data_IF_217071467005
#
_entry.id   IF_217071467005
#
_cell.length_a   1.000
_cell.length_b   1.000
_cell.length_c   1.000
_cell.angle_alpha   90.00
_cell.angle_beta   90.00
_cell.angle_gamma   90.00
#
_symmetry.space_group_name_H-M   'P 1'
#
loop_
_entity.id
_entity.type
_entity.pdbx_description
1 polymer ?
#
# COMPACT_ATOMS: atom_id res chain seq x y z
N UNK A 1 -3.58 -11.69 12.34
CA UNK A 1 -2.39 -10.45 11.87
C UNK A 1 -2.60 -9.49 11.02
N UNK A 2 -2.06 -8.54 10.74
CA UNK A 2 -2.47 -7.32 9.60
C UNK A 2 -1.54 -7.67 8.53
N UNK A 3 -1.73 -7.19 7.29
CA UNK A 3 -0.76 -7.06 6.49
C UNK A 3 -1.17 -5.57 5.72
N UNK A 4 0.39 -5.68 5.78
CA UNK A 4 0.44 -4.31 4.97
C UNK A 4 1.31 -3.82 3.53
N UNK A 5 0.81 -3.37 2.70
CA UNK A 5 1.22 -3.55 1.14
C UNK A 5 1.39 -1.84 0.55
N UNK A 6 2.28 -1.74 -0.47
CA UNK A 6 2.43 -0.33 -0.91
C UNK A 6 1.34 0.16 -1.90
N UNK A 7 0.96 0.87 -2.45
CA UNK A 7 -0.13 1.60 -3.42
C UNK A 7 0.56 1.02 -4.75
N UNK A 8 -0.23 1.98 -5.85
CA UNK A 8 0.04 1.45 -6.89
C UNK A 8 0.08 3.23 -8.10
N UNK A 9 1.03 3.25 -8.84
CA UNK A 9 0.99 4.58 -9.35
C UNK A 9 0.03 4.82 -10.33
N UNK A 10 -0.34 3.29 -11.10
CA UNK A 10 -1.39 3.38 -12.27
C UNK A 10 -2.51 2.93 -11.47
N UNK A 11 -3.49 4.03 -12.09
CA UNK A 11 -5.05 3.51 -11.17
C UNK A 11 -6.23 3.10 -12.18
N UNK A 12 -6.80 2.27 -11.92
CA UNK A 12 -8.05 1.94 -12.83
C UNK A 12 -9.36 2.00 -12.37
N UNK A 13 -10.20 2.89 -13.16
CA UNK A 13 -11.17 3.26 -12.58
C UNK A 13 -12.71 2.64 -13.29
N UNK A 14 -12.49 1.76 -14.06
CA UNK A 14 -13.60 0.73 -14.74
C UNK A 14 -14.36 0.56 -13.64
N UNK A 15 -15.56 -0.11 -13.83
CA UNK A 15 -16.88 -0.03 -12.71
C UNK A 15 -16.18 -1.66 -12.29
N UNK A 16 -16.27 -1.95 -11.17
CA UNK A 16 -16.56 -2.74 -10.25
C UNK A 16 -17.10 -3.82 -10.00
N UNK A 17 -17.41 -5.16 -10.10
CA UNK A 17 -18.05 -5.88 -9.24
C UNK A 17 -19.03 -6.33 -8.13
N UNK A 18 -18.02 -4.90 -7.36
CA UNK A 18 -18.38 -5.19 -6.15
C UNK A 18 -18.75 -3.98 -5.62
N UNK A 19 -20.28 -3.48 -4.97
CA UNK A 19 -20.55 -2.53 -4.81
C UNK A 19 -20.07 -1.87 -3.25
N UNK A 20 -19.63 -2.49 -2.76
CA UNK A 20 -19.77 -2.85 -1.25
C UNK A 20 -18.02 -1.33 -0.91
N UNK A 21 -18.63 -0.72 -0.46
CA UNK A 21 -16.96 0.57 0.24
C UNK A 21 -17.23 0.95 1.59
N UNK A 22 -15.83 1.54 1.63
CA UNK A 22 -15.73 2.19 3.11
C UNK A 22 -15.27 3.87 3.07
N UNK A 23 -15.07 4.93 3.59
CA UNK A 23 -14.55 5.59 3.69
C UNK A 23 -12.62 5.95 4.12
N UNK A 24 -12.13 6.65 3.74
CA UNK A 24 -11.03 6.77 4.18
C UNK A 24 -11.25 7.62 5.82
N UNK A 25 -10.05 6.91 6.39
CA UNK A 25 -10.44 7.64 7.87
C UNK A 25 -9.85 9.18 8.10
N UNK A 26 -8.31 9.45 7.10
CA UNK A 26 -7.55 10.54 7.56
C UNK A 26 -8.21 11.62 6.88
N UNK A 27 -9.73 11.74 6.79
CA UNK A 27 -10.14 12.79 5.50
C UNK A 27 -9.50 14.67 6.13
N UNK A 28 -9.54 14.59 7.38
CA UNK A 28 -8.98 16.19 7.29
C UNK A 28 -7.36 15.79 6.69
N UNK A 29 -6.49 15.22 6.98
CA UNK A 29 -5.31 15.18 7.31
C UNK A 29 -5.38 15.15 4.70
N UNK A 30 -6.09 14.37 4.41
CA UNK A 30 -6.51 14.42 2.58
C UNK A 30 -6.67 15.72 2.48
N UNK A 31 -7.52 16.66 3.34
CA UNK A 31 -7.99 17.16 2.73
C UNK A 31 -6.63 18.56 2.61
N UNK A 32 -5.69 18.33 3.51
CA UNK A 32 -4.87 19.51 3.55
C UNK A 32 -3.87 19.19 3.05
N UNK A 33 -3.57 17.91 2.26
CA UNK A 33 -2.47 17.63 1.04
C UNK A 33 -3.42 17.92 0.02
N UNK A 34 -4.58 17.68 0.03
CA UNK A 34 -4.76 18.33 -1.47
C UNK A 34 -4.88 19.67 -1.80
N UNK A 35 -5.31 20.48 -0.43
CA UNK A 35 -4.99 21.82 -0.41
C UNK A 35 -3.44 22.09 -1.16
N UNK A 36 -2.50 22.31 -0.65
CA UNK A 36 -1.13 21.82 -0.74
C UNK A 36 -1.19 21.86 -2.28
N UNK A 37 -1.35 20.43 -2.46
CA UNK A 37 -1.34 20.07 -4.22
C UNK A 37 -1.69 20.93 -5.44
N UNK A 38 -2.88 21.35 -4.81
CA UNK A 38 -4.24 22.06 -5.62
C UNK A 38 -3.20 23.19 -6.07
N UNK A 39 -2.75 24.00 -5.74
CA UNK A 39 -1.44 25.40 -5.65
C UNK A 39 -0.55 25.26 -6.76
N UNK A 40 -0.23 24.02 -6.72
CA UNK A 40 0.83 23.68 -7.81
C UNK A 40 0.92 23.48 -8.84
N UNK A 41 1.31 24.21 -10.42
CA UNK A 41 1.50 23.96 -11.04
C UNK A 41 1.82 22.80 -11.63
N UNK A 42 1.52 22.47 -12.96
CA UNK A 42 2.05 21.14 -13.58
C UNK A 42 3.73 20.91 -13.79
N UNK A 43 4.79 22.18 -13.87
CA UNK A 43 6.15 22.46 -13.37
C UNK A 43 6.31 21.80 -12.33
N UNK A 44 6.21 22.51 -11.11
CA UNK A 44 6.38 22.19 -9.78
C UNK A 44 6.06 21.03 -9.42
N UNK A 45 4.72 20.56 -9.98
CA UNK A 45 4.33 18.88 -9.79
C UNK A 45 5.60 17.74 -10.49
N UNK A 46 5.92 18.45 -11.72
CA UNK A 46 6.75 17.81 -12.36
C UNK A 46 8.28 17.75 -11.68
N UNK A 47 8.79 18.76 -11.12
CA UNK A 47 10.31 18.97 -10.13
C UNK A 47 10.11 18.20 -9.23
N UNK A 48 8.68 18.11 -8.58
CA UNK A 48 8.30 17.46 -7.03
C UNK A 48 8.54 16.17 -6.68
N UNK A 49 8.10 15.60 -7.98
CA UNK A 49 7.43 14.34 -7.82
C UNK A 49 8.53 13.34 -9.11
N UNK A 50 9.10 13.97 -9.64
CA UNK A 50 10.26 13.78 -10.98
C UNK A 50 9.45 12.93 -11.88
N UNK A 51 8.37 13.05 -12.41
CA UNK A 51 7.47 13.00 -13.55
C UNK A 51 7.46 13.41 -15.03
N UNK A 52 6.85 13.45 -15.90
CA UNK A 52 7.03 13.50 -16.85
C UNK A 52 5.87 14.91 -17.03
N UNK A 53 5.91 15.88 -18.01
CA UNK A 53 5.32 16.59 -18.37
C UNK A 53 3.67 16.73 -18.34
N UNK A 54 3.51 15.50 -19.38
CA UNK A 54 2.25 14.70 -19.30
C UNK A 54 1.53 14.21 -18.06
N UNK A 55 2.24 13.46 -17.07
CA UNK A 55 1.71 12.94 -16.21
C UNK A 55 1.54 14.37 -15.17
N UNK A 56 2.61 15.60 -14.87
CA UNK A 56 2.03 16.36 -13.83
C UNK A 56 1.04 16.96 -14.03
N UNK A 57 1.04 16.89 -15.44
CA UNK A 57 -0.42 18.32 -16.36
C UNK A 57 -1.87 17.50 -15.78
N UNK A 58 -1.59 15.60 -15.67
CA UNK A 58 -3.09 15.22 -15.38
C UNK A 58 -2.97 15.60 -13.76
N UNK A 59 -1.60 15.29 -12.99
CA UNK A 59 -1.72 15.43 -11.85
C UNK A 59 -1.92 16.31 -10.84
N UNK A 60 -1.89 17.70 -11.67
CA UNK A 60 -2.37 19.03 -11.46
C UNK A 60 -4.11 19.50 -11.86
N UNK A 61 -4.61 18.62 -13.11
CA UNK A 61 -5.97 18.67 -13.21
C UNK A 61 -6.43 17.44 -11.93
N UNK A 62 -6.09 16.57 -11.55
CA UNK A 62 -6.48 15.77 -10.58
C UNK A 62 -6.37 16.64 -9.29
N UNK A 63 -5.73 17.24 -8.57
CA UNK A 63 -5.86 17.70 -7.44
C UNK A 63 -7.04 19.47 -7.68
N UNK A 64 -6.60 19.56 -8.80
CA UNK A 64 -8.15 20.73 -8.81
C UNK A 64 -9.49 20.05 -8.65
N UNK A 65 -9.68 19.12 -9.40
CA UNK A 65 -10.95 18.69 -9.53
C UNK A 65 -11.47 17.91 -8.55
N UNK A 66 -10.46 17.23 -7.36
CA UNK A 66 -10.60 15.94 -6.33
C UNK A 66 -11.77 16.97 -5.31
N UNK A 67 -12.52 16.32 -4.93
CA UNK A 67 -13.63 16.07 -4.03
C UNK A 67 -13.73 16.13 -3.10
N UNK A 68 -14.45 16.81 -1.94
CA UNK A 68 -14.10 16.19 -0.34
C UNK A 68 -14.99 15.45 -0.28
N UNK A 69 -16.58 15.13 -1.20
CA UNK A 69 -17.20 13.94 -0.24
C UNK A 69 -16.44 12.58 -1.77
N UNK A 70 -16.47 11.43 -1.24
CA UNK A 70 -16.17 10.35 -1.94
C UNK A 70 -17.86 9.79 -2.51
N UNK A 71 -17.86 9.19 -3.44
CA UNK A 71 -18.93 8.62 -4.01
C UNK A 71 -18.94 7.56 -5.02
N UNK A 72 -19.28 6.49 -5.42
CA UNK A 72 -19.04 5.84 -6.37
C UNK A 72 -18.77 6.39 -7.86
N UNK A 73 -19.26 7.80 -8.26
CA UNK A 73 -19.24 8.09 -9.23
C UNK A 73 -17.72 8.55 -9.59
N UNK A 74 -17.30 9.17 -8.56
CA UNK A 74 -16.26 10.25 -8.40
C UNK A 74 -14.75 9.05 -7.67
N UNK A 75 -15.31 8.07 -7.61
CA UNK A 75 -14.05 7.41 -6.40
C UNK A 75 -14.23 6.12 -6.41
N UNK A 76 -13.03 4.94 -6.31
CA UNK A 76 -13.19 3.38 -6.31
C UNK A 76 -12.59 2.80 -5.81
N UNK A 77 -12.83 2.14 -4.99
CA UNK A 77 -12.33 0.74 -3.47
C UNK A 77 -10.76 0.50 -3.95
N UNK A 78 -9.89 1.37 -3.14
CA UNK A 78 -8.41 1.39 -3.19
C UNK A 78 -7.58 0.32 -3.54
N UNK A 79 -8.35 -1.55 -3.48
CA UNK A 79 -7.52 -2.66 -3.58
C UNK A 79 -8.32 -2.86 -4.76
N UNK A 80 -9.67 -2.12 -5.70
CA UNK A 80 -9.69 -2.35 -7.19
C UNK A 80 -9.30 -1.02 -7.59
N UNK A 81 -8.90 0.05 -7.22
CA UNK A 81 -8.48 1.01 -8.08
C UNK A 81 -6.84 0.96 -8.49
N UNK A 82 -6.39 0.31 -7.73
CA UNK A 82 -4.63 0.36 -7.46
C UNK A 82 -4.41 -0.71 -9.00
N UNK A 83 -3.05 -0.68 -9.77
CA UNK A 83 -3.19 -1.07 -10.65
C UNK A 83 -1.76 -1.27 -10.80
N UNK A 84 -0.74 -2.71 -10.87
CA UNK A 84 0.67 -2.47 -11.02
C UNK A 84 1.02 -3.82 -10.61
N UNK A 85 2.63 -4.16 -10.89
CA UNK A 85 2.74 -5.38 -10.28
C UNK A 85 2.53 -6.14 -9.04
N UNK A 86 2.42 -5.51 -8.14
CA UNK A 86 1.72 -6.20 -6.57
C UNK A 86 0.00 -6.35 -7.09
N UNK A 87 -0.33 -5.70 -7.54
CA UNK A 87 -2.26 -5.50 -7.57
C UNK A 87 -2.30 -6.87 -8.63
N UNK A 88 -1.86 -6.83 -9.88
CA UNK A 88 -2.63 -7.77 -10.86
C UNK A 88 -1.64 -9.08 -10.50
N UNK A 89 -1.35 -9.45 -9.17
CA UNK A 89 -0.66 -10.68 -8.52
C UNK A 89 -2.37 -10.92 -7.36
N UNK A 90 -2.62 -9.98 -7.29
CA UNK A 90 -3.72 -10.12 -6.33
C UNK A 90 -5.09 -10.52 -7.22
N UNK A 91 -5.42 -11.50 -7.05
CA UNK A 91 -6.63 -11.68 -8.38
C UNK A 91 -8.36 -11.16 -7.91
N UNK A 92 -8.10 -10.16 -7.83
CA UNK A 92 -9.34 -9.62 -6.73
C UNK A 92 -10.47 -10.06 -7.93
N UNK A 93 -10.67 -10.32 -9.07
CA UNK A 93 -11.61 -10.71 -9.79
C UNK A 93 -12.47 -11.98 -9.76
N UNK A 94 -11.21 -12.89 -8.70
CA UNK A 94 -11.51 -13.90 -8.56
C UNK A 94 -12.29 -14.11 -6.77
N UNK A 95 -12.29 -12.84 -6.06
CA UNK A 95 -12.94 -12.80 -4.89
C UNK A 95 -14.37 -12.89 -4.46
N UNK A 96 -14.48 -13.80 -3.69
CA UNK A 96 -15.84 -13.69 -2.89
C UNK A 96 -16.18 -12.42 -2.31
N UNK A 97 -17.24 -12.61 -1.64
CA UNK A 97 -17.40 -11.41 -0.78
C UNK A 97 -16.76 -11.85 0.93
N UNK A 98 -16.55 -13.26 1.15
CA UNK A 98 -15.77 -13.35 2.58
C UNK A 98 -14.49 -13.10 2.00
N UNK A 99 -14.37 -13.04 0.67
CA UNK A 99 -12.68 -12.88 0.32
C UNK A 99 -12.58 -10.80 0.67
N UNK A 100 -12.97 -10.03 0.50
CA UNK A 100 -13.33 -8.99 0.65
C UNK A 100 -13.16 -8.46 2.32
N UNK A 101 -14.32 -9.10 2.66
CA UNK A 101 -14.40 -9.15 3.99
C UNK A 101 -13.11 -9.29 4.44
N UNK A 102 -12.54 -10.59 4.66
CA UNK A 102 -11.28 -10.90 4.97
C UNK A 102 -10.38 -10.11 5.49
N UNK A 103 -9.88 -9.94 3.76
CA UNK A 103 -9.29 -8.39 3.05
C UNK A 103 -9.10 -6.85 3.96
N UNK A 104 -11.23 -6.73 4.05
CA UNK A 104 -10.85 -5.40 4.68
C UNK A 104 -10.83 -5.31 6.12
N UNK A 105 -10.86 -6.62 6.62
CA UNK A 105 -10.06 -6.58 8.25
C UNK A 105 -8.93 -6.78 8.65
N UNK A 106 -8.26 -7.68 7.63
CA UNK A 106 -6.54 -7.96 7.60
C UNK A 106 -5.80 -7.13 6.58
N UNK A 107 -6.01 -6.57 5.83
CA UNK A 107 -4.78 -5.84 4.69
C UNK A 107 -5.32 -4.30 4.82
N UNK A 108 -3.91 -3.42 5.06
CA UNK A 108 -4.14 -2.06 4.84
C UNK A 108 -2.72 -1.43 3.88
N UNK A 109 -3.55 -0.55 3.01
CA UNK A 109 -2.39 -0.24 2.31
C UNK A 109 -1.88 1.55 2.54
N UNK A 110 -0.95 1.24 2.40
CA UNK A 110 0.01 2.21 3.02
C UNK A 110 -0.24 3.57 1.57
N UNK A 111 -0.38 4.89 2.24
CA UNK A 111 -0.17 5.78 1.01
C UNK A 111 0.05 7.02 1.64
N UNK A 112 0.82 8.05 0.52
CA UNK A 112 1.13 8.86 0.60
C UNK A 112 0.15 10.03 0.74
N UNK A 113 -0.83 10.55 0.30
CA UNK A 113 -1.94 11.06 0.30
C UNK A 113 -2.87 11.04 1.58
N UNK A 114 -3.67 9.01 1.68
CA UNK A 114 -4.57 8.55 2.41
C UNK A 114 -3.91 8.23 3.97
N UNK A 115 -2.51 8.14 4.21
CA UNK A 115 -1.87 7.35 5.21
C UNK A 115 -1.94 6.40 4.84
N UNK A 116 -3.15 5.85 5.38
CA UNK A 116 -3.95 4.23 5.56
C UNK A 116 -4.86 4.09 5.19
N UNK A 117 -5.16 2.87 4.48
CA UNK A 117 -5.95 2.68 3.18
C UNK A 117 -6.49 1.25 3.84
N UNK A 118 -8.24 1.13 4.02
CA UNK A 118 -8.28 -0.51 3.59
C UNK A 118 -8.79 -0.69 2.47
N UNK A 119 -8.96 -2.25 2.26
CA UNK A 119 -9.22 -2.35 0.80
C UNK A 119 -10.58 -1.85 0.11
N UNK A 120 -11.61 -1.37 0.87
CA UNK A 120 -12.65 -1.48 0.47
C UNK A 120 -13.07 0.57 0.54
N UNK A 121 -11.66 1.15 1.25
CA UNK A 121 -11.50 2.31 1.02
C UNK A 121 -11.81 3.42 -0.12
N UNK A 122 -13.01 4.37 -0.52
CA UNK A 122 -13.26 5.23 -1.69
C UNK A 122 -12.03 6.08 -1.74
N UNK A 123 -11.11 6.18 -2.96
CA UNK A 123 -10.16 6.42 -3.30
C UNK A 123 -10.71 7.34 -4.90
N UNK A 124 -10.23 8.90 -4.59
CA UNK A 124 -9.73 9.55 -6.30
C UNK A 124 -8.64 9.57 -7.33
N UNK A 125 -8.19 9.81 -7.87
CA UNK A 125 -7.45 9.99 -8.68
C UNK A 125 -6.32 10.38 -8.15
N UNK A 126 -5.25 10.33 -7.88
CA UNK A 126 -4.09 11.26 -7.56
C UNK A 126 -2.97 10.36 -8.09
N UNK A 127 -1.55 11.43 -7.67
CA UNK A 127 -0.38 10.55 -7.38
C UNK A 127 0.29 11.54 -6.62
N UNK A 128 0.61 10.64 -5.39
CA UNK A 128 1.52 11.27 -4.31
C UNK A 128 1.88 10.25 -3.64
N UNK A 129 3.35 9.98 -3.78
CA UNK A 129 4.16 8.60 -3.33
C UNK A 129 4.92 9.14 -2.10
N UNK A 130 5.07 8.27 -1.54
CA UNK A 130 5.68 8.67 0.27
C UNK A 130 6.98 9.22 0.65
N UNK A 131 7.42 8.81 -0.91
CA UNK A 131 8.99 9.65 -0.60
C UNK A 131 9.05 11.01 -1.08
N UNK A 132 8.06 11.46 -1.60
CA UNK A 132 7.83 13.26 -1.92
C UNK A 132 8.05 13.50 -1.15
N UNK A 133 9.24 14.83 -1.17
CA UNK A 133 9.67 15.96 -0.35
C UNK A 133 8.87 16.98 -0.18
N UNK A 134 7.50 16.92 0.19
CA UNK A 134 6.64 18.13 -0.16
C UNK A 134 6.29 18.41 1.39
N UNK A 135 6.73 19.70 1.48
CA UNK A 135 6.87 20.89 2.55
C UNK A 135 4.79 21.12 2.96
N UNK A 136 5.11 21.18 3.98
CA UNK A 136 3.42 21.55 4.70
C UNK A 136 3.88 22.14 6.05
N UNK A 137 2.82 22.72 6.60
CA UNK A 137 3.00 23.36 8.13
C UNK A 137 2.92 22.13 8.75
N UNK A 138 3.44 20.46 8.69
CA UNK A 138 3.64 19.76 9.91
C UNK A 138 4.97 19.28 9.33
N UNK A 139 5.77 19.37 8.85
CA UNK A 139 7.35 18.74 8.13
C UNK A 139 7.40 19.00 6.70
N UNK A 140 9.04 19.00 6.64
CA UNK A 140 9.46 18.87 5.50
C UNK A 140 8.97 17.92 3.92
N UNK A 141 8.39 16.67 4.11
CA UNK A 141 8.42 15.43 3.38
C UNK A 141 6.95 14.97 4.52
N UNK A 142 6.45 13.69 3.56
CA UNK A 142 5.25 12.88 3.99
C UNK A 142 5.91 12.04 5.40
N UNK A 143 7.10 11.63 5.20
CA UNK A 143 7.04 10.93 6.73
C UNK A 143 7.01 11.93 7.98
N UNK A 144 7.40 13.28 8.14
CA UNK A 144 7.24 13.96 9.04
C UNK A 144 5.77 14.71 9.04
N UNK A 145 5.03 14.76 8.13
CA UNK A 145 4.05 14.88 8.10
C UNK A 145 2.94 13.87 8.74
N UNK A 146 3.27 12.60 8.67
CA UNK A 146 2.64 11.61 8.92
C UNK A 146 2.51 11.29 10.31
N UNK A 147 4.17 11.43 10.58
CA UNK A 147 4.14 10.89 12.36
C UNK A 147 3.98 10.22 12.86
N UNK A 148 3.23 9.70 13.83
CA UNK A 148 2.73 8.71 14.59
C UNK A 148 1.26 8.36 13.67
N UNK A 149 0.71 8.67 13.19
CA UNK A 149 -0.21 8.94 12.76
C UNK A 149 -1.07 7.68 12.29
N UNK A 150 -0.25 6.76 11.07
CA UNK A 150 -0.15 6.03 10.91
C UNK A 150 0.19 4.51 11.57
N UNK A 151 0.99 4.84 12.48
CA UNK A 151 1.60 3.73 13.67
C UNK A 151 0.11 3.74 14.33
N UNK A 152 -0.32 4.48 14.81
CA UNK A 152 -1.29 4.80 15.78
C UNK A 152 -2.77 3.55 15.24
N UNK A 153 -3.25 4.35 14.22
CA UNK A 153 -4.27 3.91 13.57
C UNK A 153 -3.97 2.18 13.04
N UNK A 154 -2.79 2.01 12.69
CA UNK A 154 -2.50 0.46 12.52
C UNK A 154 -2.21 -0.26 14.06
N UNK A 155 -2.18 0.38 14.96
CA UNK A 155 -2.07 -0.25 16.62
C UNK A 155 -3.81 -0.84 16.69
N UNK A 156 -4.46 0.00 16.49
CA UNK A 156 -6.02 0.49 16.76
C UNK A 156 -6.42 -0.97 16.06
N UNK A 157 -6.36 -1.13 14.74
CA UNK A 157 -6.54 -2.65 13.90
C UNK A 157 -5.65 -3.73 14.10
N UNK A 158 -4.48 -3.46 14.49
CA UNK A 158 -3.74 -4.81 14.71
C UNK A 158 -4.06 -5.37 15.68
N UNK A 159 -4.46 -4.54 17.16
CA UNK A 159 -4.40 -4.64 18.54
C UNK A 159 -3.48 -5.85 19.19
N UNK A 160 -2.34 -5.79 18.90
CA UNK A 160 -1.07 -6.60 19.16
C UNK A 160 -0.95 -7.34 18.23
N UNK A 161 -1.65 -8.34 17.05
CA UNK A 161 -1.10 -9.35 16.94
C UNK A 161 -0.19 -8.94 15.82
N UNK A 162 0.35 -9.59 15.11
CA UNK A 162 2.09 -9.86 14.36
C UNK A 162 1.17 -9.18 12.50
N UNK A 163 1.56 -7.82 12.61
CA UNK A 163 2.03 -7.39 11.31
C UNK A 163 3.02 -7.89 9.91
N UNK A 164 2.70 -8.14 9.12
CA UNK A 164 2.89 -8.63 8.15
C UNK A 164 3.69 -7.79 7.26
N UNK A 165 4.72 -7.34 6.90
CA UNK A 165 5.25 -5.89 6.22
C UNK A 165 5.39 -6.72 4.87
N UNK A 166 4.31 -6.48 3.76
CA UNK A 166 4.78 -6.79 2.34
C UNK A 166 4.91 -4.93 1.41
N UNK A 167 4.93 -4.08 2.10
CA UNK A 167 5.21 -2.74 1.39
C UNK A 167 6.97 -2.17 1.56
N UNK A 168 7.07 -1.75 0.36
CA UNK A 168 8.30 -1.28 -0.34
C UNK A 168 8.70 -0.31 0.98
N UNK A 169 10.51 -0.68 1.21
CA UNK A 169 10.70 0.68 2.63
C UNK A 169 10.52 1.91 2.65
N UNK A 170 10.49 2.29 1.25
CA UNK A 170 9.44 4.15 1.04
C UNK A 170 8.34 3.82 1.49
N UNK A 171 7.25 3.17 1.58
CA UNK A 171 6.16 2.91 2.64
C UNK A 171 5.99 3.01 3.97
N UNK A 172 6.80 1.68 4.61
CA UNK A 172 7.08 1.49 5.59
C UNK A 172 7.61 2.29 6.46
N UNK A 173 8.43 3.04 5.68
CA UNK A 173 9.36 4.12 6.71
C UNK A 173 8.47 4.82 7.26
N UNK A 174 7.19 4.91 6.52
CA UNK A 174 6.40 6.34 7.03
C UNK A 174 5.71 5.60 8.64
N UNK A 175 5.49 4.21 8.75
CA UNK A 175 5.54 3.64 9.65
C UNK A 175 6.17 3.72 11.50
N UNK A 176 6.32 4.73 12.05
CA UNK A 176 6.98 4.53 13.13
C UNK A 176 6.44 3.56 14.53
N UNK A 177 7.59 2.94 13.74
CA UNK A 177 8.04 1.38 14.38
C UNK A 177 8.06 1.86 16.31
N UNK A 178 8.22 2.66 16.46
CA UNK A 178 8.90 3.31 18.29
C UNK A 178 7.05 3.40 18.99
N UNK A 179 6.05 3.76 18.26
CA UNK A 179 4.79 3.40 18.45
C UNK A 179 3.63 2.19 18.17
N UNK A 180 4.43 1.77 17.48
CA UNK A 180 4.00 0.03 17.17
C UNK A 180 3.92 -0.61 18.10
N UNK A 181 2.88 -1.45 18.43
CA UNK A 181 2.43 -2.38 19.92
C UNK A 181 2.84 -3.42 19.02
N UNK A 182 2.65 -3.89 17.88
CA UNK A 182 2.67 -5.18 17.56
C UNK A 182 3.72 -5.87 17.17
N UNK A 183 4.25 -6.81 17.14
CA UNK A 183 5.77 -7.32 16.50
C UNK A 183 5.35 -6.88 14.89
N UNK A 184 6.42 -6.91 14.14
CA UNK A 184 6.99 -6.49 12.93
C UNK A 184 7.67 -8.19 12.00
N UNK A 185 6.90 -8.22 11.15
CA UNK A 185 7.67 -9.57 10.48
C UNK A 185 8.14 -8.93 9.04
N UNK A 186 8.94 -8.67 8.42
CA UNK A 186 9.50 -7.98 7.06
C UNK A 186 9.67 -9.33 6.26
N UNK A 187 8.85 -9.46 5.11
CA UNK A 187 9.41 -10.10 3.87
C UNK A 187 10.11 -10.15 2.98
N UNK A 188 11.02 -10.76 2.66
CA UNK A 188 11.81 -10.44 1.22
C UNK A 188 11.51 -11.39 0.53
N UNK A 189 11.68 -11.15 -0.71
CA UNK A 189 11.87 -12.34 -1.67
C UNK A 189 13.43 -12.05 -2.58
N UNK A 190 13.85 -12.72 -2.85
CA UNK A 190 14.93 -13.39 -3.22
C UNK A 190 14.97 -14.05 -4.33
N UNK A 191 15.59 -14.11 -5.46
CA UNK A 191 16.02 -14.53 -6.47
C UNK A 191 17.55 -15.28 -6.82
N UNK A 192 17.68 -16.21 -7.59
CA UNK A 192 19.22 -16.74 -7.81
C UNK A 192 19.08 -16.13 -8.87
N UNK A 193 20.54 -14.99 -9.06
CA UNK A 193 20.97 -14.38 -10.00
C UNK A 193 22.36 -14.06 -9.79
N UNK A 194 23.60 -14.63 -10.94
CA UNK A 194 24.73 -14.23 -11.33
C UNK A 194 25.53 -14.96 -9.96
N UNK A 195 25.00 -16.43 -9.56
CA UNK A 195 25.78 -16.60 -8.59
C UNK A 195 25.59 -16.42 -6.95
N UNK A 196 24.33 -15.83 -6.73
CA UNK A 196 23.68 -15.23 -5.08
C UNK A 196 22.40 -14.90 -5.21
N UNK A 197 21.75 -15.18 -4.46
CA UNK A 197 20.50 -14.66 -4.19
C UNK A 197 20.36 -13.05 -4.08
N UNK A 198 19.61 -12.34 -4.93
CA UNK A 198 19.51 -10.99 -4.27
C UNK A 198 17.70 -10.53 -4.75
N UNK A 199 17.36 -9.02 -4.35
CA UNK A 199 16.34 -8.56 -4.69
C UNK A 199 15.87 -8.18 -5.43
N UNK A 200 15.09 -8.92 -6.77
CA UNK A 200 14.40 -8.21 -8.57
C UNK A 200 13.51 -7.73 -7.81
N UNK A 201 13.68 -6.36 -8.58
CA UNK A 201 12.65 -5.65 -7.67
C UNK A 201 11.49 -5.77 -9.07
N UNK A 202 11.27 -5.59 -9.76
CA UNK A 202 9.84 -6.36 -10.69
C UNK A 202 9.14 -7.69 -9.91
N UNK A 203 10.22 -8.66 -9.38
CA UNK A 203 9.63 -9.83 -9.26
C UNK A 203 9.30 -10.00 -8.08
N UNK A 204 9.86 -8.82 -7.04
CA UNK A 204 9.32 -9.03 -5.64
C UNK A 204 8.60 -8.10 -4.89
N UNK A 205 7.78 -7.04 -6.05
CA UNK A 205 6.88 -6.38 -5.93
C UNK A 205 5.18 -7.83 -6.40
N UNK A 206 5.62 -8.46 -7.37
CA UNK A 206 4.98 -9.13 -8.04
C UNK A 206 4.73 -10.70 -6.70
N UNK A 207 6.33 -10.74 -6.25
CA UNK A 207 5.59 -11.97 -5.18
C UNK A 207 5.24 -11.46 -3.82
N UNK A 208 5.16 -9.97 -3.57
CA UNK A 208 4.09 -9.57 -2.82
C UNK A 208 2.77 -9.34 -2.55
N UNK A 209 2.26 -9.35 -3.66
CA UNK A 209 1.42 -9.46 -4.43
C UNK A 209 0.20 -11.18 -4.30
N UNK A 210 1.21 -11.62 -4.79
CA UNK A 210 1.34 -13.18 -4.59
C UNK A 210 1.05 -13.54 -2.95
N UNK A 211 1.62 -13.33 -1.94
CA UNK A 211 1.82 -13.78 -1.12
C UNK A 211 0.42 -13.01 -0.05
N UNK A 212 -0.09 -11.86 -0.58
CA UNK A 212 -0.92 -11.17 0.38
C UNK A 212 -2.57 -11.57 -0.82
N UNK A 213 -2.11 -12.03 -1.85
CA UNK A 213 -3.35 -12.88 -2.45
C UNK A 213 -3.79 -14.22 -1.79
N UNK A 214 -2.70 -15.15 -1.60
CA UNK A 214 -2.65 -16.04 -0.51
C UNK A 214 -3.14 -16.19 0.72
N UNK A 215 -1.95 -15.37 1.29
CA UNK A 215 -3.41 -14.76 2.64
C UNK A 215 -4.59 -14.89 2.23
N UNK A 216 -5.04 -14.11 1.95
CA UNK A 216 -6.67 -13.42 1.85
C UNK A 216 -7.38 -14.93 1.21
N UNK A 217 -7.30 -15.66 -0.06
CA UNK A 217 -7.69 -16.48 -0.09
C UNK A 217 -8.37 -17.95 0.73
N UNK A 218 -6.76 -17.85 1.44
CA UNK A 218 -6.91 -19.11 2.62
C UNK A 218 -7.38 -18.67 4.22
N UNK A 219 -7.15 -17.14 4.10
CA UNK A 219 -8.04 -16.46 5.44
C UNK A 219 -6.78 -16.87 6.63
N UNK A 220 -5.72 -16.92 5.85
CA UNK A 220 -4.28 -16.76 7.01
C UNK A 220 -4.04 -15.31 8.15
N UNK A 221 -4.23 -16.11 9.51
CA UNK A 221 -4.53 -15.54 10.64
C UNK A 221 -2.99 -15.55 11.23
N UNK A 222 -2.46 -16.78 10.96
CA UNK A 222 -1.44 -17.22 11.84
C UNK A 222 0.05 -16.64 10.76
N UNK A 223 0.62 -15.50 11.05
CA UNK A 223 1.59 -15.07 10.34
C UNK A 223 2.78 -16.89 9.52
N UNK A 224 2.84 -17.64 10.83
CA UNK A 224 3.46 -18.93 10.82
C UNK A 224 2.86 -19.69 9.71
N UNK A 225 1.99 -19.87 9.00
CA UNK A 225 1.62 -20.23 7.94
C UNK A 225 2.16 -19.87 6.56
N UNK A 226 2.15 -18.36 6.19
CA UNK A 226 2.85 -17.93 5.59
C UNK A 226 4.12 -18.54 4.98
N UNK A 227 4.65 -19.73 5.86
CA UNK A 227 6.28 -20.10 5.46
C UNK A 227 5.56 -21.17 4.44
N UNK A 228 4.13 -21.58 4.34
CA UNK A 228 4.24 -22.61 3.55
C UNK A 228 3.60 -22.29 1.72
N UNK A 229 3.99 -21.01 1.63
CA UNK A 229 3.70 -20.03 0.36
C UNK A 229 4.47 -21.09 -0.38
N UNK A 230 4.50 -21.41 -1.74
CA UNK A 230 5.02 -22.11 -2.95
C UNK A 230 4.71 -21.24 -4.26
N UNK A 231 3.83 -20.24 -4.20
CA UNK A 231 3.59 -19.70 -5.89
C UNK A 231 5.10 -19.15 -6.23
N UNK A 232 5.24 -19.38 -7.35
CA UNK A 232 6.01 -19.19 -8.82
C UNK A 232 7.02 -20.05 -8.54
N UNK A 233 7.22 -21.09 -7.55
CA UNK A 233 8.38 -21.49 -7.47
C UNK A 233 9.19 -21.07 -5.70
N UNK A 234 9.16 -19.88 -5.05
CA UNK A 234 9.04 -19.45 -3.73
C UNK A 234 9.47 -20.33 -3.00
N UNK A 235 10.37 -20.32 -1.76
CA UNK A 235 10.17 -21.22 -0.89
C UNK A 235 10.93 -20.45 0.50
N UNK A 236 10.37 -20.57 1.63
CA UNK A 236 10.68 -19.98 2.97
C UNK A 236 11.91 -20.79 3.06
N UNK A 237 12.89 -19.67 2.88
CA UNK A 237 14.48 -19.87 3.66
C UNK A 237 14.85 -19.66 4.68
N UNK A 238 14.74 -20.85 5.97
CA UNK A 238 15.22 -20.88 7.62
C UNK A 238 16.42 -20.38 7.33
N UNK A 239 17.39 -20.96 7.13
CA UNK A 239 18.45 -20.48 6.72
C UNK A 239 18.82 -18.70 6.69
N UNK A 240 18.07 -18.33 5.88
CA UNK A 240 18.55 -16.82 5.21
C UNK A 240 17.45 -15.77 6.97
N UNK A 241 16.78 -16.42 6.70
CA UNK A 241 15.33 -15.85 8.03
C UNK A 241 15.98 -15.68 9.32
N UNK A 242 15.25 -14.12 9.64
CA UNK A 242 15.55 -14.54 10.92
C UNK A 242 14.06 -14.14 11.98
N UNK A 243 13.40 -13.82 13.15
CA UNK A 243 12.69 -13.88 13.69
C UNK A 243 11.69 -12.70 13.34
N UNK A 244 12.34 -11.95 12.43
CA UNK A 244 11.69 -10.34 12.36
C UNK A 244 12.00 -10.29 10.51
N UNK A 245 13.01 -10.89 10.04
CA UNK A 245 13.02 -10.95 8.42
C UNK A 245 13.49 -12.17 8.03
N UNK A 246 11.52 -12.66 7.30
CA UNK A 246 11.72 -13.70 6.31
C UNK A 246 11.78 -13.78 5.16
N UNK A 247 13.08 -14.70 4.52
CA UNK A 247 13.15 -14.78 2.99
C UNK A 247 12.77 -15.89 2.39
N UNK A 248 11.96 -15.43 1.66
CA UNK A 248 11.52 -16.61 0.40
C UNK A 248 12.73 -16.56 -0.78
N UNK A 249 12.78 -17.50 -1.15
CA UNK A 249 14.18 -17.45 -2.73
C UNK A 249 13.55 -18.51 -3.91
N UNK A 250 13.61 -18.33 -4.90
CA UNK A 250 13.88 -18.97 -5.95
C UNK A 250 14.49 -18.74 -6.96
#
# INVERSE_FOLDING_TARGET
MLILISPAKTLDYSTPKVSDFTQPEFTTDIKNLVSVMRKKSAAEISELMHISENLAVLNEERYKTFQKEFTTENSKQALLAFKGDVYTKIEVDSYTSEDFEFAQNHLRILSGLYGLLKPLDLIQPYRLEMGTRLETKKGKNLYEYWDKKIAKAINEVAQGQPIVNLASQEYFKAVDQKTLKSPVINIHFKQYKNGHYQIIGLFAKQARGMMTNFAIKNKITDPETLKTFREEGYEFSSYQSTSTDWVFVR
#
